data_IF_594325265521
#
_entry.id   IF_594325265521
#
_cell.length_a   1.000
_cell.length_b   1.000
_cell.length_c   1.000
_cell.angle_alpha   90.00
_cell.angle_beta   90.00
_cell.angle_gamma   90.00
#
_symmetry.space_group_name_H-M   'P 1'
#
loop_
_entity.id
_entity.type
_entity.pdbx_description
1 polymer ?
#
# COMPACT_ATOMS: atom_id res chain seq x y z
N UNK A 1 -19.05 3.76 8.05
CA UNK A 1 -18.21 5.27 7.11
C UNK A 1 -18.55 6.56 8.92
N UNK A 2 -19.74 6.68 9.27
CA UNK A 2 -19.96 7.21 10.50
C UNK A 2 -18.76 6.92 11.55
N UNK A 3 -18.54 6.52 12.07
CA UNK A 3 -17.89 5.74 13.13
C UNK A 3 -16.45 6.68 12.61
N UNK A 4 -15.59 6.28 11.62
CA UNK A 4 -14.42 6.94 10.83
C UNK A 4 -14.34 8.72 11.21
N UNK A 5 -15.50 8.85 10.53
CA UNK A 5 -15.81 10.88 10.56
C UNK A 5 -15.86 11.39 11.87
N UNK A 6 -16.87 10.25 12.49
CA UNK A 6 -16.87 10.76 14.39
C UNK A 6 -15.90 10.56 15.11
N UNK A 7 -14.94 9.87 14.86
CA UNK A 7 -13.78 9.78 15.43
C UNK A 7 -12.67 10.57 14.67
N UNK A 8 -12.44 10.76 13.66
CA UNK A 8 -11.56 12.24 13.20
C UNK A 8 -12.28 13.42 13.42
N UNK A 9 -12.82 13.60 13.48
CA UNK A 9 -13.63 14.84 14.27
C UNK A 9 -13.64 15.13 15.68
N UNK A 10 -13.16 13.92 16.54
CA UNK A 10 -12.93 13.91 17.69
C UNK A 10 -11.55 14.40 17.95
N UNK A 11 -10.72 13.82 17.11
CA UNK A 11 -8.81 13.82 17.63
C UNK A 11 -8.42 15.02 16.55
N UNK A 12 -9.25 15.81 15.74
CA UNK A 12 -8.23 16.64 14.94
C UNK A 12 -9.63 17.69 14.74
N UNK A 13 -8.75 18.72 14.32
CA UNK A 13 -9.67 19.96 14.18
C UNK A 13 -10.67 19.67 12.78
N UNK A 14 -11.50 20.62 12.49
CA UNK A 14 -12.35 20.55 11.28
C UNK A 14 -11.91 20.50 9.96
N UNK A 15 -10.38 21.76 9.79
CA UNK A 15 -9.60 21.98 8.86
C UNK A 15 -9.15 20.60 8.29
N UNK A 16 -8.06 20.30 9.61
CA UNK A 16 -7.41 18.72 9.11
C UNK A 16 -8.14 17.29 9.18
N UNK A 17 -9.68 17.23 10.10
CA UNK A 17 -10.21 16.52 9.51
C UNK A 17 -10.61 16.44 8.27
N UNK A 18 -11.49 17.23 7.34
CA UNK A 18 -11.91 17.45 6.28
C UNK A 18 -10.36 16.75 5.47
N UNK A 19 -9.32 17.31 5.36
CA UNK A 19 -8.54 17.04 4.45
C UNK A 19 -8.30 15.62 4.69
N UNK A 20 -8.06 14.85 5.77
CA UNK A 20 -7.81 14.38 5.85
C UNK A 20 -9.32 13.21 5.21
N UNK A 21 -10.51 13.39 5.57
CA UNK A 21 -11.42 12.52 4.99
C UNK A 21 -11.55 12.33 3.81
N UNK A 22 -10.79 13.63 3.04
CA UNK A 22 -11.52 13.81 1.17
C UNK A 22 -9.89 13.45 0.99
N UNK A 23 -8.69 13.04 1.35
CA UNK A 23 -7.96 12.34 0.90
C UNK A 23 -7.66 11.24 0.67
N UNK A 24 -8.56 10.68 1.51
CA UNK A 24 -8.64 8.96 1.87
C UNK A 24 -9.98 8.70 1.28
N UNK A 25 -10.88 9.24 0.75
CA UNK A 25 -12.82 9.62 0.12
C UNK A 25 -13.32 9.45 0.77
N UNK A 26 -13.45 9.46 2.21
CA UNK A 26 -14.59 9.04 3.35
C UNK A 26 -15.18 9.86 3.46
N UNK A 27 -16.44 9.94 3.33
CA UNK A 27 -17.86 10.48 2.92
C UNK A 27 -19.36 9.26 3.65
N UNK A 28 -19.69 10.58 4.45
CA UNK A 28 -20.87 9.91 4.90
C UNK A 28 -21.76 9.46 3.40
N UNK A 29 -22.06 10.27 2.43
CA UNK A 29 -22.08 10.14 0.95
C UNK A 29 -22.12 8.20 0.28
N UNK A 30 -20.84 8.03 0.98
CA UNK A 30 -20.36 6.49 0.46
C UNK A 30 -21.18 5.81 -0.03
N UNK A 31 -20.94 5.00 -0.99
CA UNK A 31 -21.86 3.42 -0.83
C UNK A 31 -21.10 2.47 0.39
N UNK A 32 -21.89 1.08 0.17
CA UNK A 32 -21.11 0.11 0.86
C UNK A 32 -19.74 0.08 0.63
N UNK A 33 -19.48 -0.55 -0.66
CA UNK A 33 -18.08 -1.10 -1.77
C UNK A 33 -17.28 0.86 -1.41
N UNK A 34 -17.50 2.06 -1.42
CA UNK A 34 -17.12 2.66 -1.52
C UNK A 34 -15.99 2.91 0.10
N UNK A 35 -17.31 2.84 0.84
CA UNK A 35 -16.91 2.88 1.82
C UNK A 35 -15.50 1.39 2.41
N UNK A 36 -15.69 0.82 2.29
CA UNK A 36 -14.91 -0.82 2.31
C UNK A 36 -13.75 -0.01 1.74
N UNK A 37 -13.50 0.49 0.42
CA UNK A 37 -12.22 0.66 -0.03
C UNK A 37 -11.57 1.88 0.20
N UNK A 38 -12.38 2.70 0.85
CA UNK A 38 -12.05 3.59 1.74
C UNK A 38 -11.47 3.51 2.89
N UNK A 39 -11.77 2.75 3.84
CA UNK A 39 -11.62 2.34 4.58
C UNK A 39 -10.01 1.50 5.06
N UNK A 40 -10.48 0.42 4.18
CA UNK A 40 -9.07 -0.36 4.06
C UNK A 40 -7.91 0.18 3.38
N UNK A 41 -7.97 1.75 2.14
CA UNK A 41 -7.19 2.06 2.20
C UNK A 41 -6.17 2.95 3.37
N UNK A 42 -7.20 3.60 3.95
CA UNK A 42 -7.05 3.89 5.27
C UNK A 42 -5.78 3.27 6.10
N UNK A 43 -6.27 2.07 6.26
CA UNK A 43 -5.85 1.00 7.40
C UNK A 43 -4.62 0.67 6.30
N UNK A 44 -4.54 0.59 5.44
CA UNK A 44 -3.45 0.27 4.61
C UNK A 44 -2.47 0.92 4.63
N UNK A 45 -2.53 2.50 4.44
CA UNK A 45 -1.37 2.90 4.46
C UNK A 45 -0.91 3.25 5.78
N UNK A 46 -1.87 3.31 6.48
CA UNK A 46 -1.30 4.03 7.89
C UNK A 46 -0.60 2.72 9.23
N UNK A 47 -1.28 1.40 8.55
CA UNK A 47 -0.95 0.10 9.41
C UNK A 47 -0.16 -0.72 8.78
N UNK A 48 0.53 -0.63 7.40
CA UNK A 48 1.02 -1.06 6.75
C UNK A 48 2.37 -0.48 5.77
N UNK A 49 1.78 0.34 5.28
CA UNK A 49 2.98 0.66 3.82
C UNK A 49 3.80 2.07 4.87
N UNK A 50 3.13 2.94 5.75
CA UNK A 50 4.08 3.93 6.34
C UNK A 50 4.82 2.86 7.34
N UNK A 51 4.55 2.09 8.13
CA UNK A 51 5.28 1.63 9.32
C UNK A 51 6.76 0.54 8.19
N UNK A 52 6.49 0.50 7.44
CA UNK A 52 7.43 -0.30 6.18
C UNK A 52 8.48 0.47 5.49
N UNK A 53 7.83 1.77 4.90
CA UNK A 53 8.94 2.97 4.59
C UNK A 53 9.42 3.60 6.00
N UNK A 54 8.84 3.56 6.78
CA UNK A 54 9.70 4.26 7.73
C UNK A 54 10.98 3.57 8.63
N UNK A 55 10.60 2.04 8.87
CA UNK A 55 11.46 0.98 8.95
C UNK A 55 12.62 1.03 7.86
N UNK A 56 12.61 1.28 6.86
CA UNK A 56 13.29 1.02 5.75
C UNK A 56 14.07 2.14 6.12
N UNK A 57 14.10 3.33 6.28
CA UNK A 57 14.30 4.66 6.21
C UNK A 57 15.27 4.88 7.56
N UNK A 58 14.53 4.52 8.78
CA UNK A 58 15.04 4.21 9.82
C UNK A 58 16.53 3.49 9.96
N UNK A 59 16.57 2.23 9.40
CA UNK A 59 17.43 1.30 9.31
C UNK A 59 18.88 1.76 9.06
N UNK A 60 19.56 1.05 10.10
CA UNK A 60 20.97 1.39 10.45
C UNK A 60 22.02 1.93 9.17
N UNK A 61 21.80 1.18 8.21
CA UNK A 61 22.78 1.50 7.12
C UNK A 61 21.35 1.28 5.74
N UNK A 62 21.32 2.97 5.11
CA UNK A 62 20.64 2.89 4.53
C UNK A 62 20.93 2.20 2.73
N UNK A 63 21.71 2.18 2.45
CA UNK A 63 22.08 1.32 1.23
C UNK A 63 22.14 -0.32 1.50
N UNK A 64 21.48 -1.24 2.70
CA UNK A 64 21.06 -2.46 2.54
C UNK A 64 19.46 -2.23 3.20
N UNK A 65 18.87 -1.04 2.82
CA UNK A 65 17.11 -1.19 3.36
C UNK A 65 16.54 -0.85 1.78
N UNK A 66 15.64 -2.16 1.46
CA UNK A 66 15.42 -2.25 0.24
C UNK A 66 13.72 -2.29 0.24
N UNK A 67 12.80 -1.95 -0.67
CA UNK A 67 11.25 -1.41 -0.68
C UNK A 67 11.07 -2.29 -2.00
N UNK A 68 10.14 -2.74 -1.89
CA UNK A 68 9.51 -2.73 -3.00
C UNK A 68 7.20 -2.96 -2.84
N UNK A 69 6.70 -2.84 -4.09
CA UNK A 69 5.10 -2.69 -3.91
C UNK A 69 4.86 -3.54 -4.82
N UNK A 70 3.90 -4.40 -4.59
CA UNK A 70 3.01 -5.34 -5.39
C UNK A 70 1.69 -4.88 -5.60
N UNK A 71 1.54 -4.09 -6.75
CA UNK A 71 0.64 -3.37 -7.23
C UNK A 71 -0.36 -4.36 -7.96
N UNK A 72 0.11 -5.81 -8.55
CA UNK A 72 -0.89 -6.44 -9.54
C UNK A 72 -1.98 -6.64 -9.06
N UNK A 73 -3.01 -6.74 -9.40
CA UNK A 73 -4.46 -7.07 -9.03
C UNK A 73 -4.79 -8.33 -8.74
N UNK A 74 -5.72 -9.03 -7.80
CA UNK A 74 -5.68 -10.05 -8.29
C UNK A 74 -6.91 -10.69 -9.18
N UNK A 75 -6.07 -11.60 -10.08
CA UNK A 75 -6.78 -12.08 -11.06
C UNK A 75 -7.43 -13.42 -11.56
N UNK A 76 -8.19 -13.63 -10.15
CA UNK A 76 -9.19 -14.28 -10.10
C UNK A 76 -10.57 -13.69 -9.85
N UNK A 77 -11.92 -14.01 -10.33
CA UNK A 77 -13.12 -13.74 -10.01
C UNK A 77 -13.42 -14.01 -9.13
N UNK A 78 -14.46 -12.92 -8.86
CA UNK A 78 -14.97 -12.41 -7.29
C UNK A 78 -14.71 -10.97 -7.64
N UNK A 79 -15.06 -10.59 -5.87
CA UNK A 79 -15.43 -9.16 -5.94
C UNK A 79 -14.46 -8.13 -5.38
N UNK A 80 -13.35 -8.67 -5.49
CA UNK A 80 -11.88 -8.24 -5.28
C UNK A 80 -11.16 -8.57 -6.59
N UNK A 81 -11.60 -8.81 -7.82
CA UNK A 81 -11.33 -8.74 -8.93
C UNK A 81 -10.05 -8.10 -9.52
N UNK A 82 -9.65 -7.51 -9.78
CA UNK A 82 -8.94 -6.50 -9.88
C UNK A 82 -7.47 -5.66 -9.07
N UNK A 83 -8.17 -6.01 -7.73
CA UNK A 83 -7.67 -5.03 -6.66
C UNK A 83 -6.36 -6.08 -6.01
N UNK A 84 -5.45 -5.11 -5.82
CA UNK A 84 -4.21 -5.56 -5.24
C UNK A 84 -4.59 -5.51 -3.68
N UNK A 85 -5.34 -6.92 -3.38
CA UNK A 85 -5.60 -7.44 -2.08
C UNK A 85 -4.90 -8.09 -1.35
N UNK A 86 -4.92 -8.11 -0.21
CA UNK A 86 -4.13 -8.77 0.99
C UNK A 86 -3.33 -10.27 0.51
N UNK A 87 -1.99 -10.77 0.51
CA UNK A 87 -1.80 -11.96 0.26
C UNK A 87 -1.68 -12.12 -1.22
N UNK A 88 -2.32 -11.05 -2.21
CA UNK A 88 -2.26 -11.17 -3.55
C UNK A 88 -0.70 -11.96 -3.69
N UNK A 89 -0.09 -11.14 -3.35
CA UNK A 89 1.57 -11.13 -3.67
C UNK A 89 2.30 -12.28 -3.33
N UNK A 90 1.86 -12.92 -2.17
CA UNK A 90 2.42 -14.34 -1.89
C UNK A 90 1.80 -15.33 -3.62
N UNK A 91 0.78 -14.89 -3.62
CA UNK A 91 0.59 -16.22 -4.74
C UNK A 91 1.12 -15.84 -5.68
N UNK A 92 1.60 -14.80 -6.07
CA UNK A 92 2.75 -14.60 -6.86
C UNK A 92 4.45 -14.66 -7.01
N UNK A 93 4.91 -14.58 -5.57
CA UNK A 93 6.08 -14.74 -4.98
C UNK A 93 6.29 -16.32 -4.87
N UNK A 94 5.69 -16.99 -4.65
CA UNK A 94 5.43 -18.49 -4.49
C UNK A 94 4.98 -19.69 -5.58
N UNK A 95 4.56 -18.76 -6.49
CA UNK A 95 3.76 -19.43 -7.70
C UNK A 95 3.30 -20.64 -7.37
N UNK A 96 2.79 -21.23 -6.41
CA UNK A 96 1.85 -22.41 -5.51
C UNK A 96 0.57 -22.15 -6.41
N UNK A 97 0.15 -21.23 -6.90
CA UNK A 97 -1.20 -21.01 -8.30
C UNK A 97 -0.86 -20.64 -9.25
N UNK A 98 0.66 -20.68 -9.92
CA UNK A 98 0.70 -20.13 -11.12
C UNK A 98 0.21 -20.84 -12.26
N UNK A 99 -0.23 -22.51 -12.44
CA UNK A 99 -0.97 -23.44 -12.93
C UNK A 99 -2.57 -22.39 -13.47
N UNK A 100 -3.32 -21.58 -11.95
CA UNK A 100 -4.27 -20.95 -12.16
C UNK A 100 -4.36 -19.92 -12.95
N UNK A 101 -3.39 -19.11 -12.76
CA UNK A 101 -3.12 -17.55 -13.62
C UNK A 101 -4.18 -17.70 -14.36
N UNK A 102 -4.82 -16.64 -15.15
CA UNK A 102 -5.32 -16.74 -16.37
C UNK A 102 -5.02 -16.18 -17.61
N UNK A 103 -3.88 -15.15 -17.25
CA UNK A 103 -3.10 -14.78 -18.50
C UNK A 103 -1.84 -15.29 -18.36
N UNK A 104 -1.39 -15.10 -19.81
CA UNK A 104 0.29 -15.15 -19.33
C UNK A 104 0.95 -14.04 -18.71
N UNK A 105 0.68 -12.84 -19.10
CA UNK A 105 0.99 -11.65 -18.42
C UNK A 105 0.73 -11.85 -16.98
N UNK A 106 -0.09 -12.21 -16.45
CA UNK A 106 0.00 -12.71 -14.71
C UNK A 106 0.97 -13.51 -14.46
N UNK A 107 1.15 -14.94 -15.28
CA UNK A 107 2.62 -15.86 -15.33
C UNK A 107 3.70 -14.96 -15.12
N UNK A 108 4.68 -14.13 -16.28
CA UNK A 108 4.89 -13.26 -16.43
C UNK A 108 6.04 -12.40 -15.40
N UNK A 109 4.43 -11.82 -14.73
CA UNK A 109 4.76 -11.16 -13.44
C UNK A 109 5.30 -11.99 -12.36
N UNK A 110 4.46 -12.82 -12.23
CA UNK A 110 5.01 -14.08 -10.96
C UNK A 110 6.20 -14.27 -11.08
N UNK A 111 6.86 -14.76 -12.37
CA UNK A 111 8.14 -15.57 -12.83
C UNK A 111 9.12 -14.19 -12.05
N UNK A 112 8.63 -12.93 -13.11
CA UNK A 112 9.41 -11.55 -12.46
C UNK A 112 9.96 -11.46 -11.18
N UNK A 113 8.66 -11.44 -10.43
CA UNK A 113 8.52 -11.13 -9.08
C UNK A 113 8.89 -12.44 -8.27
N UNK A 114 8.87 -13.24 -8.40
CA UNK A 114 10.15 -14.40 -7.55
C UNK A 114 11.23 -14.82 -7.88
N UNK A 115 11.60 -14.33 -9.30
CA UNK A 115 12.94 -14.12 -9.61
C UNK A 115 14.46 -12.80 -8.55
N UNK A 116 12.86 -12.29 -9.21
CA UNK A 116 13.50 -10.88 -8.34
C UNK A 116 13.79 -10.79 -6.55
N UNK A 117 13.00 -11.96 -5.83
CA UNK A 117 13.34 -12.20 -4.42
C UNK A 117 14.48 -13.31 -4.15
N UNK A 118 14.37 -14.13 -5.19
CA UNK A 118 15.61 -15.01 -5.12
C UNK A 118 16.94 -14.20 -5.20
N UNK A 119 16.88 -13.45 -6.93
CA UNK A 119 18.19 -13.05 -6.77
C UNK A 119 18.42 -11.64 -5.65
N UNK A 120 17.76 -10.97 -4.89
CA UNK A 120 17.90 -10.34 -3.68
C UNK A 120 18.04 -11.32 -2.51
N UNK A 121 17.58 -12.48 -2.14
CA UNK A 121 17.96 -13.48 -1.07
C UNK A 121 19.78 -14.16 -1.71
N UNK A 122 20.08 -13.80 -3.05
CA UNK A 122 21.29 -14.03 -3.14
C UNK A 122 22.51 -13.22 -3.64
N UNK A 123 21.97 -11.55 -3.02
CA UNK A 123 22.61 -10.47 -2.95
C UNK A 123 22.83 -10.07 -4.74
N UNK A 124 21.91 -10.23 -5.06
CA UNK A 124 22.14 -9.35 -6.49
C UNK A 124 20.93 -8.31 -6.30
N UNK A 125 21.75 -7.31 -6.77
CA UNK A 125 21.08 -6.20 -6.43
C UNK A 125 19.88 -5.40 -7.88
N UNK A 126 19.06 -6.15 -7.45
CA UNK A 126 17.76 -5.79 -8.40
C UNK A 126 16.47 -5.10 -8.22
N UNK A 127 16.42 -5.14 -6.65
CA UNK A 127 15.67 -3.93 -6.02
C UNK A 127 16.53 -2.80 -5.32
N UNK A 128 16.26 -1.75 -5.83
CA UNK A 128 17.38 -0.99 -5.79
C UNK A 128 17.18 -0.59 -3.62
N UNK A 129 18.23 -0.04 -3.22
CA UNK A 129 18.27 0.55 -1.44
C UNK A 129 16.94 1.83 -1.87
N UNK A 130 16.67 2.08 -1.29
CA UNK A 130 15.37 3.06 -0.65
C UNK A 130 15.75 4.62 -0.84
N UNK A 131 17.08 4.55 -0.93
CA UNK A 131 17.73 6.34 -1.10
C UNK A 131 17.28 7.55 -0.20
N UNK A 132 17.29 8.58 0.03
CA UNK A 132 16.46 9.69 -0.04
C UNK A 132 14.88 9.75 -0.36
N UNK A 133 14.74 9.56 -1.51
CA UNK A 133 13.89 10.37 -2.19
C UNK A 133 12.59 9.20 -2.51
N UNK A 134 12.68 8.02 -1.88
CA UNK A 134 12.08 6.58 -1.31
C UNK A 134 12.05 5.76 -2.61
N UNK A 135 13.15 5.51 -3.04
CA UNK A 135 13.43 4.84 -4.38
C UNK A 135 12.73 2.92 -3.88
N UNK A 136 11.86 2.66 -5.10
CA UNK A 136 11.69 0.92 -4.37
C UNK A 136 11.15 0.72 -6.26
N UNK A 137 11.19 -0.95 -6.07
CA UNK A 137 10.64 -1.74 -7.17
C UNK A 137 9.25 -2.09 -7.14
N UNK A 138 8.47 -1.49 -8.13
CA UNK A 138 6.79 -1.96 -8.29
C UNK A 138 6.49 -2.99 -9.06
N UNK A 139 5.67 -4.15 -9.11
CA UNK A 139 5.40 -4.49 -9.90
C UNK A 139 3.72 -4.22 -10.05
N UNK A 140 3.10 -4.74 -11.06
CA UNK A 140 1.96 -3.97 -11.28
C UNK A 140 1.87 -2.77 -11.51
N UNK A 141 0.61 -1.74 -11.96
CA UNK A 141 -1.34 -2.45 -12.20
C UNK A 141 -0.90 -2.69 -13.35
N UNK A 142 -1.75 -3.52 -13.87
CA UNK A 142 -2.39 -3.77 -15.34
C UNK A 142 -1.41 -4.49 -16.24
N UNK A 143 -0.52 -5.41 -15.19
CA UNK A 143 0.44 -6.69 -16.11
C UNK A 143 2.00 -6.12 -16.15
N UNK A 144 2.26 -5.18 -15.90
CA UNK A 144 3.61 -4.28 -15.92
C UNK A 144 4.58 -5.03 -14.90
N UNK A 145 5.68 -5.78 -15.56
CA UNK A 145 6.67 -6.01 -14.44
C UNK A 145 7.36 -4.60 -13.47
N UNK A 146 8.11 -5.33 -12.89
CA UNK A 146 9.13 -4.57 -11.94
C UNK A 146 9.64 -3.54 -12.56
N UNK A 147 9.27 -2.24 -12.26
CA UNK A 147 10.23 -0.75 -12.21
C UNK A 147 10.95 -0.63 -11.36
N UNK A 148 11.75 0.49 -11.49
CA UNK A 148 12.19 1.25 -10.68
C UNK A 148 11.17 2.23 -10.57
N UNK A 149 10.65 3.04 -9.23
CA UNK A 149 10.21 4.47 -9.42
C UNK A 149 10.49 5.13 -8.21
N UNK A 150 10.57 6.27 -7.86
CA UNK A 150 10.08 6.78 -6.43
C UNK A 150 8.73 7.24 -6.10
N UNK A 151 8.71 7.46 -4.89
CA UNK A 151 7.46 7.84 -4.15
C UNK A 151 6.33 9.04 -4.70
N UNK A 152 6.98 9.76 -5.26
CA UNK A 152 6.64 11.08 -6.46
C UNK A 152 5.71 10.26 -7.61
N UNK A 153 6.80 9.47 -8.22
CA UNK A 153 6.23 8.74 -9.37
C UNK A 153 4.97 7.70 -8.98
N UNK A 154 4.65 7.58 -7.91
CA UNK A 154 3.55 6.47 -7.37
C UNK A 154 2.17 6.89 -8.35
N UNK A 155 1.25 6.49 -8.87
CA UNK A 155 0.17 6.56 -9.59
C UNK A 155 -1.02 6.50 -8.75
N UNK A 156 -0.68 5.64 -7.52
CA UNK A 156 -2.00 5.93 -6.26
C UNK A 156 -1.58 7.19 -5.21
N UNK A 157 -0.91 8.29 -5.71
CA UNK A 157 -0.53 9.16 -4.93
C UNK A 157 0.00 9.08 -3.35
N UNK A 158 0.54 7.95 -3.44
CA UNK A 158 0.96 7.62 -1.85
C UNK A 158 1.89 8.43 -0.99
N UNK A 159 2.64 9.45 -2.05
CA UNK A 159 3.36 10.11 -1.26
C UNK A 159 2.74 11.22 -0.57
N UNK A 160 1.60 11.68 -0.96
CA UNK A 160 1.05 13.03 -0.71
C UNK A 160 -0.07 12.41 0.45
N UNK A 161 -0.63 11.24 0.81
CA UNK A 161 -1.20 10.12 1.83
C UNK A 161 -0.35 10.60 2.89
N UNK A 162 1.06 10.40 2.50
CA UNK A 162 1.92 9.88 3.69
C UNK A 162 2.77 11.18 4.19
N UNK A 163 3.00 12.51 3.42
CA UNK A 163 2.65 13.76 3.99
C UNK A 163 1.65 14.19 4.67
N UNK A 164 0.32 14.20 4.56
CA UNK A 164 -0.20 14.44 4.71
C UNK A 164 -0.57 13.92 6.69
N UNK A 165 -0.29 12.47 6.35
CA UNK A 165 -0.36 11.86 7.90
C UNK A 165 0.98 12.82 8.51
N UNK A 166 2.00 12.54 7.86
CA UNK A 166 3.10 13.58 9.00
C UNK A 166 3.04 14.64 9.40
N UNK A 167 2.02 15.69 8.44
CA UNK A 167 1.59 17.40 8.93
C UNK A 167 0.50 16.81 9.65
N UNK A 168 -0.13 15.97 9.74
CA UNK A 168 -1.54 15.87 10.83
C UNK A 168 -0.60 15.09 12.34
N UNK A 169 0.25 14.99 11.95
CA UNK A 169 0.99 13.71 13.37
C UNK A 169 0.81 12.45 13.42
N UNK A 170 1.65 11.65 13.11
CA UNK A 170 1.41 10.31 12.97
C UNK A 170 0.31 9.38 14.34
N UNK A 171 0.98 10.07 15.38
CA UNK A 171 0.37 9.31 16.57
C UNK A 171 -1.50 10.17 16.50
N UNK A 172 -1.56 10.44 15.83
CA UNK A 172 -2.70 11.18 16.13
C UNK A 172 -3.85 10.87 14.63
N UNK A 173 -3.39 9.99 13.96
CA UNK A 173 -3.68 9.16 12.68
C UNK A 173 -3.65 7.87 13.42
N UNK A 174 -3.09 7.25 14.08
CA UNK A 174 -2.93 6.34 14.77
C UNK A 174 -4.34 5.88 15.89
N UNK A 175 -4.07 7.50 16.72
CA UNK A 175 -5.36 7.09 17.30
C UNK A 175 -6.79 6.92 16.66
N UNK A 176 -6.39 7.76 15.13
CA UNK A 176 -8.28 7.64 14.68
C UNK A 176 -8.58 6.12 14.53
N UNK A 177 -7.57 5.43 14.02
CA UNK A 177 -7.70 3.68 13.55
C UNK A 177 -7.62 3.14 14.79
N UNK A 178 -7.05 3.56 16.18
CA UNK A 178 -7.32 2.41 17.53
C UNK A 178 -8.71 2.61 17.46
N UNK A 179 -9.41 4.04 17.68
CA UNK A 179 -10.76 4.39 17.96
C UNK A 179 -12.08 3.89 17.46
N UNK A 180 -11.57 3.71 15.99
CA UNK A 180 -12.30 2.70 14.70
C UNK A 180 -12.66 1.68 15.45
N UNK A 181 -11.33 0.87 15.37
CA UNK A 181 -11.14 -0.79 15.76
C UNK A 181 -12.05 -1.35 17.01
N UNK A 182 -12.07 -0.02 18.06
CA UNK A 182 -12.74 -0.04 19.55
C UNK A 182 -14.17 0.08 19.72
N UNK A 183 -14.84 1.29 18.39
CA UNK A 183 -16.03 1.70 18.86
C UNK A 183 -17.27 0.41 18.88
N UNK A 184 -17.82 0.71 19.47
CA UNK A 184 -19.00 -0.41 19.58
C UNK A 184 -20.20 -0.50 18.32
#
# INVERSE_FOLDING_TARGET
MKIITDVTNNVLDDEAATVLLSTFQISPQNTQEQAVRSAMKFFTVNGFVRPAIDYAKAWPNPSKAHLFAFNQGNPFPGQFQGDATHTVDALYQFQTMAHLFPTQVDKDIGVDFALALIDFAHGIENIPPIGKDGTLKVWGPNGKPGRIMTLDQDPYQLKKELDLIKELGVLKVWGIMGGYLTAP
#
